data_IF_561488194741
#
_entry.id   IF_561488194741
#
_cell.length_a   1.000
_cell.length_b   1.000
_cell.length_c   1.000
_cell.angle_alpha   90.00
_cell.angle_beta   90.00
_cell.angle_gamma   90.00
#
_symmetry.space_group_name_H-M   'P 1'
#
loop_
_entity.id
_entity.type
_entity.pdbx_description
1 polymer ?
#
# COMPACT_ATOMS: atom_id res chain seq x y z
N UNK A 1 -26.96 -22.62 28.24
CA UNK A 1 -26.43 -21.68 27.91
C UNK A 1 -26.16 -21.01 27.24
N UNK A 2 -26.71 -19.45 27.23
CA UNK A 2 -26.43 -18.82 25.68
C UNK A 2 -24.85 -18.55 25.58
N UNK A 3 -24.31 -18.71 24.25
CA UNK A 3 -23.11 -17.99 24.50
C UNK A 3 -22.66 -16.68 24.30
N UNK A 4 -22.06 -16.01 25.26
CA UNK A 4 -21.94 -14.92 25.27
C UNK A 4 -21.60 -14.37 23.57
N UNK A 5 -21.91 -12.76 23.05
CA UNK A 5 -21.66 -12.06 22.13
C UNK A 5 -20.18 -11.60 22.88
N UNK A 6 -19.33 -11.81 22.02
CA UNK A 6 -18.11 -11.26 22.06
C UNK A 6 -17.61 -10.60 20.66
N UNK A 7 -16.76 -9.30 20.65
CA UNK A 7 -16.21 -8.81 19.91
C UNK A 7 -14.82 -8.44 19.92
N UNK A 8 -14.36 -8.26 18.94
CA UNK A 8 -12.91 -7.92 18.73
C UNK A 8 -12.48 -6.62 19.38
N UNK A 9 -12.08 -6.83 20.60
CA UNK A 9 -11.31 -5.69 21.31
C UNK A 9 -9.86 -5.42 21.19
N UNK A 10 -9.44 -3.83 20.86
CA UNK A 10 -8.14 -3.87 20.26
C UNK A 10 -7.91 -2.07 20.70
N UNK A 11 -6.50 -1.87 20.75
CA UNK A 11 -5.99 -0.68 20.62
C UNK A 11 -4.88 -0.57 19.77
N UNK A 12 -4.01 0.54 19.85
CA UNK A 12 -3.39 1.02 18.82
C UNK A 12 -3.97 2.17 17.88
N UNK A 13 -2.88 2.61 16.73
CA UNK A 13 -2.91 3.88 16.21
C UNK A 13 -4.25 4.72 16.58
N UNK A 14 -4.58 6.00 15.54
CA UNK A 14 -5.82 6.56 15.79
C UNK A 14 -7.00 6.04 15.93
N UNK A 15 -8.20 6.21 17.05
CA UNK A 15 -9.27 5.48 17.08
C UNK A 15 -10.27 6.36 16.53
N UNK A 16 -11.43 5.97 15.84
CA UNK A 16 -12.46 6.70 15.48
C UNK A 16 -13.56 5.41 15.66
N UNK A 17 -14.93 6.11 16.29
CA UNK A 17 -16.27 5.10 15.68
C UNK A 17 -17.02 5.53 14.59
N UNK A 18 -17.33 4.57 14.25
CA UNK A 18 -18.41 4.94 12.66
C UNK A 18 -19.51 4.14 13.02
N UNK A 19 -20.74 4.00 13.38
CA UNK A 19 -21.78 3.81 13.74
C UNK A 19 -21.33 2.14 14.74
N UNK A 20 -21.67 1.40 14.24
CA UNK A 20 -21.00 -0.35 15.39
C UNK A 20 -19.72 -0.74 15.04
N UNK A 21 -18.83 -0.30 14.15
CA UNK A 21 -17.75 0.08 13.96
C UNK A 21 -16.54 1.07 14.68
N UNK A 22 -15.63 0.13 15.18
CA UNK A 22 -13.91 0.79 15.52
C UNK A 22 -13.19 0.85 14.71
N UNK A 23 -12.84 2.51 14.32
CA UNK A 23 -11.71 2.07 13.24
C UNK A 23 -10.39 2.57 13.51
N UNK A 24 -9.23 1.84 13.60
CA UNK A 24 -7.87 1.96 13.96
C UNK A 24 -7.36 2.50 12.59
N UNK A 25 -6.67 3.52 12.91
CA UNK A 25 -5.76 4.14 11.85
C UNK A 25 -4.55 4.82 12.08
N UNK A 26 -3.76 4.05 11.26
CA UNK A 26 -2.12 4.10 11.31
C UNK A 26 -1.41 4.66 10.18
N UNK A 27 -1.10 5.89 10.47
CA UNK A 27 0.12 6.76 9.60
C UNK A 27 1.47 7.02 9.66
N UNK A 28 1.36 5.77 10.10
CA UNK A 28 3.19 5.39 10.59
C UNK A 28 3.65 4.33 11.13
N UNK A 29 4.90 3.90 11.61
CA UNK A 29 4.58 2.59 12.25
C UNK A 29 4.31 2.40 14.13
N UNK A 30 3.50 1.37 14.22
CA UNK A 30 2.70 1.12 15.24
C UNK A 30 2.60 -0.27 15.43
N UNK A 31 1.86 -0.57 16.50
CA UNK A 31 1.53 -1.93 16.83
C UNK A 31 -0.40 -2.27 17.52
N UNK A 32 -1.20 -2.65 16.89
CA UNK A 32 -2.56 -2.93 16.45
C UNK A 32 -2.31 -3.98 17.86
N UNK A 33 -2.88 -3.90 18.65
CA UNK A 33 -2.97 -4.63 20.02
C UNK A 33 -4.34 -5.75 20.54
N UNK A 34 -4.34 -6.36 20.47
CA UNK A 34 -5.75 -7.67 20.29
C UNK A 34 -5.94 -7.62 21.53
N UNK A 35 -6.42 -7.28 22.28
CA UNK A 35 -6.74 -8.01 23.74
C UNK A 35 -8.16 -9.12 24.29
N UNK A 36 -8.99 -8.72 23.43
CA UNK A 36 -10.20 -10.00 23.29
C UNK A 36 -10.36 -10.35 21.50
N UNK A 37 -10.36 -11.26 21.20
CA UNK A 37 -10.20 -12.23 19.81
C UNK A 37 -11.78 -11.99 19.82
N UNK A 38 -12.78 -11.75 20.12
CA UNK A 38 -14.45 -12.47 20.16
C UNK A 38 -14.47 -13.56 20.01
N UNK A 39 -15.64 -13.73 19.63
CA UNK A 39 -15.91 -14.96 19.10
C UNK A 39 -16.90 -15.42 17.85
N UNK A 40 -17.78 -16.46 17.34
CA UNK A 40 -18.32 -16.95 16.80
C UNK A 40 -20.03 -16.17 16.47
N UNK A 41 -20.21 -15.63 18.36
CA UNK A 41 -21.84 -15.47 18.23
C UNK A 41 -21.61 -13.81 17.73
N UNK A 42 -20.37 -12.97 18.28
CA UNK A 42 -19.98 -11.77 17.84
C UNK A 42 -19.33 -11.74 16.95
N UNK A 43 -18.08 -10.79 16.39
CA UNK A 43 -16.60 -11.25 15.42
C UNK A 43 -15.36 -11.41 16.15
N UNK A 44 -14.74 -11.95 15.10
CA UNK A 44 -13.51 -12.67 15.43
C UNK A 44 -12.63 -12.55 14.83
N UNK A 45 -12.82 -11.81 13.49
CA UNK A 45 -12.42 -11.09 12.58
C UNK A 45 -12.26 -9.66 12.09
N UNK A 46 -11.50 -8.79 11.99
CA UNK A 46 -11.36 -7.55 11.75
C UNK A 46 -10.88 -7.21 9.99
N UNK A 47 -11.58 -6.17 9.25
CA UNK A 47 -11.36 -5.92 7.99
C UNK A 47 -10.35 -4.88 8.02
N UNK A 48 -9.89 -4.93 6.98
CA UNK A 48 -8.25 -4.37 6.95
C UNK A 48 -8.46 -3.03 5.72
N UNK A 49 -7.54 -2.37 5.26
CA UNK A 49 -6.83 -1.43 4.13
C UNK A 49 -5.53 -1.46 4.34
N UNK A 50 -4.64 -1.52 3.59
CA UNK A 50 -3.35 -1.95 3.75
C UNK A 50 -2.92 -0.58 2.11
N UNK A 51 -2.56 0.29 2.39
CA UNK A 51 -2.17 1.26 1.66
C UNK A 51 -0.42 1.16 1.68
N UNK A 52 0.34 1.19 0.65
CA UNK A 52 1.93 1.06 0.77
C UNK A 52 2.32 2.56 -0.38
N UNK A 53 3.70 2.94 0.42
CA UNK A 53 4.24 4.35 -0.48
C UNK A 53 4.10 4.49 -1.59
N UNK A 54 3.91 5.69 -2.24
CA UNK A 54 4.50 5.60 -3.69
C UNK A 54 5.48 5.94 -4.18
N UNK A 55 5.90 5.52 -5.25
CA UNK A 55 7.16 5.51 -5.81
C UNK A 55 7.45 7.16 -6.38
N UNK A 56 8.88 7.77 -6.09
CA UNK A 56 9.12 8.73 -6.48
C UNK A 56 9.17 9.01 -8.56
N UNK A 57 9.02 10.15 -8.92
CA UNK A 57 9.48 10.64 -10.08
C UNK A 57 11.09 10.51 -10.37
N UNK A 58 11.11 10.58 -11.59
CA UNK A 58 12.66 10.71 -11.82
C UNK A 58 13.18 12.14 -12.20
N UNK A 59 14.39 12.32 -12.13
CA UNK A 59 14.51 13.78 -12.06
C UNK A 59 14.53 14.47 -13.78
N UNK A 60 14.08 15.65 -14.16
CA UNK A 60 14.04 16.03 -14.99
C UNK A 60 15.18 16.89 -15.78
N UNK A 61 15.55 16.19 -17.32
CA UNK A 61 16.58 16.66 -18.13
C UNK A 61 16.56 18.18 -17.81
N UNK A 62 18.05 18.62 -18.59
CA UNK A 62 18.15 20.30 -18.63
C UNK A 62 18.07 20.49 -19.90
N UNK A 63 17.95 22.39 -20.45
CA UNK A 63 17.47 22.67 -21.42
C UNK A 63 18.63 22.52 -22.72
N UNK A 64 19.50 21.80 -22.57
CA UNK A 64 20.64 20.89 -23.42
C UNK A 64 19.97 19.63 -23.93
N UNK A 65 19.25 18.67 -22.79
CA UNK A 65 18.76 17.59 -23.37
C UNK A 65 17.48 17.53 -23.30
N UNK A 66 16.88 17.92 -23.52
CA UNK A 66 14.87 17.85 -23.11
C UNK A 66 14.41 16.66 -23.59
N UNK A 67 14.85 15.15 -22.44
CA UNK A 67 14.08 14.32 -22.46
C UNK A 67 13.69 13.99 -21.48
N UNK A 68 12.37 13.36 -21.73
CA UNK A 68 11.02 12.94 -20.91
C UNK A 68 11.84 12.10 -19.66
N UNK A 69 11.02 12.20 -18.55
CA UNK A 69 11.53 11.58 -17.47
C UNK A 69 10.32 10.37 -16.78
N UNK A 70 10.60 9.87 -16.27
CA UNK A 70 9.81 8.74 -15.95
C UNK A 70 8.44 9.21 -14.70
N UNK A 71 7.55 8.63 -14.70
CA UNK A 71 6.75 9.17 -13.13
C UNK A 71 6.76 7.51 -12.64
N UNK A 72 6.92 8.05 -10.54
CA UNK A 72 6.68 6.93 -10.24
C UNK A 72 5.28 6.34 -9.96
N UNK A 73 5.13 5.03 -9.86
CA UNK A 73 3.89 4.35 -9.75
C UNK A 73 3.40 4.58 -8.40
N UNK A 74 2.06 4.82 -8.14
CA UNK A 74 1.40 4.15 -7.02
C UNK A 74 1.37 3.06 -5.94
N UNK A 75 1.34 3.32 -4.81
CA UNK A 75 1.60 2.34 -3.83
C UNK A 75 0.23 1.57 -3.93
N UNK A 76 0.93 0.03 -3.80
CA UNK A 76 -0.41 -1.13 -3.80
C UNK A 76 -1.26 -0.67 -2.33
N UNK A 77 -2.17 -1.34 -3.04
CA UNK A 77 -3.42 -1.13 -2.10
C UNK A 77 -4.34 -3.21 -1.94
N UNK A 78 -4.33 -3.28 -0.82
CA UNK A 78 -4.78 -4.81 0.05
C UNK A 78 -5.88 -4.11 0.85
N UNK A 79 -7.19 -4.71 0.47
CA UNK A 79 -8.62 -4.63 0.86
C UNK A 79 -9.19 -6.41 1.13
N UNK A 80 -9.48 -6.01 2.68
CA UNK A 80 -10.35 -7.18 3.11
C UNK A 80 -11.74 -7.03 2.13
N UNK A 81 -12.31 -8.04 1.73
CA UNK A 81 -13.33 -7.89 0.48
C UNK A 81 -14.75 -8.09 0.90
N UNK A 82 -15.18 -8.18 2.51
CA UNK A 82 -16.27 -7.91 3.08
C UNK A 82 -17.44 -7.11 2.04
N UNK A 83 -17.04 -5.94 1.72
CA UNK A 83 -17.91 -5.01 1.68
C UNK A 83 -17.73 -4.29 0.04
N UNK A 84 -16.80 -4.40 -0.49
CA UNK A 84 -16.39 -3.63 -1.76
C UNK A 84 -16.60 -5.07 -3.05
N UNK A 85 -17.74 -4.80 -3.86
CA UNK A 85 -18.01 -5.42 -5.12
C UNK A 85 -17.48 -4.41 -5.57
N UNK A 86 -16.15 -4.43 -6.21
CA UNK A 86 -16.43 -3.79 -7.45
C UNK A 86 -16.43 -3.99 -8.76
N UNK A 87 -17.92 -4.07 -9.43
CA UNK A 87 -18.30 -4.29 -10.74
C UNK A 87 -18.03 -3.43 -11.56
N UNK A 88 -17.05 -3.04 -11.89
CA UNK A 88 -16.56 -2.04 -13.06
C UNK A 88 -15.58 -3.04 -14.15
N UNK A 89 -16.12 -3.04 -15.34
CA UNK A 89 -14.80 -3.83 -16.37
C UNK A 89 -13.75 -3.50 -16.40
N UNK A 90 -12.92 -2.68 -15.38
CA UNK A 90 -11.36 -2.26 -15.01
C UNK A 90 -11.21 -3.13 -13.47
N UNK A 91 -12.01 -3.37 -13.06
CA UNK A 91 -11.38 -3.68 -11.93
C UNK A 91 -11.17 -5.13 -11.80
N UNK A 92 -9.69 -5.65 -11.47
CA UNK A 92 -9.82 -5.65 -9.75
C UNK A 92 -8.55 -5.92 -9.85
N UNK A 93 -8.08 -4.98 -9.00
CA UNK A 93 -6.92 -5.27 -8.34
C UNK A 93 -6.41 -5.23 -6.80
N UNK A 94 -7.61 -5.05 -6.04
CA UNK A 94 -7.69 -5.93 -4.59
C UNK A 94 -8.12 -7.44 -4.85
N UNK A 95 -6.76 -8.56 -4.78
CA UNK A 95 -6.96 -9.82 -4.26
C UNK A 95 -8.06 -9.79 -3.61
N UNK A 96 -9.63 -10.47 -3.75
CA UNK A 96 -10.57 -10.82 -2.74
C UNK A 96 -9.83 -11.45 -1.53
N UNK A 97 -9.24 -10.90 -0.62
CA UNK A 97 -9.20 -11.73 0.53
C UNK A 97 -9.93 -11.41 1.54
N UNK A 98 -10.16 -12.25 2.05
CA UNK A 98 -10.95 -12.41 3.67
C UNK A 98 -10.59 -11.67 4.28
N UNK A 99 -11.87 -10.68 5.36
CA UNK A 99 -11.61 -10.44 6.75
C UNK A 99 -10.21 -11.11 7.41
N UNK A 100 -9.73 -10.43 8.54
CA UNK A 100 -8.43 -11.36 9.10
C UNK A 100 -8.82 -11.87 10.42
N UNK A 101 -8.80 -13.20 10.76
CA UNK A 101 -8.77 -13.80 12.28
C UNK A 101 -7.44 -13.56 13.05
N UNK A 102 -8.24 -12.38 13.85
CA UNK A 102 -7.23 -11.83 14.89
C UNK A 102 -7.32 -12.48 16.54
N UNK A 103 -6.01 -13.62 16.87
CA UNK A 103 -6.20 -14.07 18.08
C UNK A 103 -5.87 -12.90 18.81
N UNK A 104 -5.68 -12.99 19.83
CA UNK A 104 -5.56 -12.19 21.62
C UNK A 104 -3.88 -12.45 21.17
N UNK A 105 -3.63 -10.77 20.43
CA UNK A 105 -1.82 -10.53 20.64
C UNK A 105 -1.70 -9.46 19.84
N UNK A 106 0.16 -8.96 20.05
CA UNK A 106 -0.02 -7.92 19.45
C UNK A 106 0.63 -7.97 17.78
N UNK A 107 0.21 -7.30 16.86
CA UNK A 107 0.50 -7.02 15.47
C UNK A 107 1.13 -6.46 15.59
N UNK A 108 2.54 -6.15 14.74
CA UNK A 108 3.23 -5.08 14.24
C UNK A 108 2.96 -4.54 13.03
N UNK A 109 2.75 -3.20 12.56
CA UNK A 109 1.96 -3.19 11.53
C UNK A 109 3.21 -1.79 11.15
N UNK A 110 3.76 -1.67 9.80
CA UNK A 110 4.65 -1.41 9.28
C UNK A 110 3.71 -0.18 8.35
N UNK A 111 4.46 0.94 8.10
CA UNK A 111 3.66 2.05 6.92
C UNK A 111 4.93 2.71 6.14
N UNK A 112 4.64 1.86 5.15
CA UNK A 112 5.52 2.56 3.89
C UNK A 112 6.33 3.64 3.53
N UNK A 113 7.07 4.44 3.51
CA UNK A 113 7.47 5.86 2.66
C UNK A 113 7.27 5.99 1.49
N UNK A 114 6.63 7.09 1.61
CA UNK A 114 7.16 7.50 -0.24
C UNK A 114 8.37 7.46 -0.81
N UNK A 115 8.83 6.92 -2.05
CA UNK A 115 9.94 7.31 -2.41
C UNK A 115 10.78 8.94 -2.44
N UNK A 116 11.51 9.54 -2.88
CA UNK A 116 12.00 10.00 -3.06
C UNK A 116 12.41 10.28 -4.44
N UNK A 117 11.79 12.27 -5.03
CA UNK A 117 11.73 12.23 -5.88
C UNK A 117 13.34 11.95 -7.10
N UNK A 118 13.91 12.01 -8.09
CA UNK A 118 14.89 11.96 -8.84
C UNK A 118 15.72 13.30 -8.87
N UNK A 119 16.61 13.51 -8.78
CA UNK A 119 17.56 15.22 -8.99
C UNK A 119 17.60 14.78 -10.53
N UNK A 120 17.04 16.49 -10.89
CA UNK A 120 16.90 16.87 -11.83
C UNK A 120 18.42 17.59 -12.83
N UNK A 121 18.52 17.84 -13.84
CA UNK A 121 19.63 18.56 -14.19
C UNK A 121 20.56 17.97 -15.05
N UNK A 122 21.59 17.49 -15.72
CA UNK A 122 22.26 17.39 -16.81
C UNK A 122 22.45 15.57 -16.06
N UNK A 123 22.82 15.35 -15.07
CA UNK A 123 22.93 14.06 -15.16
C UNK A 123 21.77 13.23 -14.34
N UNK A 124 20.45 13.89 -14.55
CA UNK A 124 19.19 13.01 -13.98
C UNK A 124 18.75 11.92 -13.37
N UNK A 125 18.73 11.63 -12.25
CA UNK A 125 18.46 10.23 -11.56
C UNK A 125 17.05 9.60 -11.57
N UNK A 126 16.93 8.66 -11.50
CA UNK A 126 16.45 7.59 -11.35
C UNK A 126 15.00 8.67 -9.79
N UNK A 127 13.64 8.13 -9.63
CA UNK A 127 13.26 8.10 -8.41
C UNK A 127 13.86 7.46 -7.57
N UNK A 128 13.01 7.31 -6.76
CA UNK A 128 12.98 6.38 -5.12
C UNK A 128 11.82 5.26 -5.59
N UNK A 129 12.08 4.12 -4.89
CA UNK A 129 11.00 3.50 -4.67
C UNK A 129 10.06 3.60 -3.46
N UNK A 130 9.10 3.75 -3.39
CA UNK A 130 8.06 3.16 -2.35
C UNK A 130 8.31 2.27 -1.43
N UNK A 131 7.81 2.62 0.22
CA UNK A 131 8.23 1.13 0.95
C UNK A 131 6.89 0.46 1.01
N UNK A 132 6.97 -0.69 1.62
CA UNK A 132 6.09 -1.72 1.72
C UNK A 132 4.97 -1.35 2.69
N UNK A 133 4.01 -2.01 2.94
CA UNK A 133 3.23 -1.62 4.24
C UNK A 133 2.58 -2.77 4.74
N UNK A 134 2.47 -3.17 5.92
CA UNK A 134 2.77 -4.88 6.24
C UNK A 134 1.30 -4.48 7.44
N UNK A 135 0.62 -5.10 7.83
CA UNK A 135 -0.52 -5.66 8.61
C UNK A 135 -0.51 -7.07 8.63
N UNK A 136 0.22 -7.92 9.82
CA UNK A 136 0.29 -9.23 10.16
C UNK A 136 1.09 -9.81 8.73
N UNK A 137 0.22 -11.06 8.14
CA UNK A 137 0.33 -11.55 6.97
C UNK A 137 0.72 -10.80 5.66
N UNK A 138 0.01 -9.72 6.00
CA UNK A 138 -0.70 -8.97 4.52
C UNK A 138 0.56 -7.75 4.09
N UNK A 139 0.99 -8.18 3.05
CA UNK A 139 2.40 -6.88 2.69
C UNK A 139 1.70 -6.44 0.93
N UNK A 140 1.40 -4.93 1.41
CA UNK A 140 0.98 -4.15 0.12
C UNK A 140 2.10 -4.02 -0.57
N UNK A 141 2.57 -4.03 -1.31
CA UNK A 141 3.85 -3.48 -2.51
C UNK A 141 4.01 -1.94 -2.36
N UNK A 142 4.88 -1.29 -2.40
CA UNK A 142 5.73 -0.14 -2.72
C UNK A 142 5.68 0.29 -4.30
N UNK A 143 4.80 1.59 -4.64
CA UNK A 143 5.41 1.92 -5.95
C UNK A 143 6.72 1.99 -6.58
N UNK A 144 6.70 1.52 -7.83
CA UNK A 144 7.91 2.02 -8.93
C UNK A 144 7.95 2.97 -8.85
N UNK A 145 9.61 2.81 -8.22
CA UNK A 145 10.41 4.37 -9.13
C UNK A 145 10.48 4.75 -10.64
N UNK A 146 10.17 6.02 -10.93
CA UNK A 146 10.32 6.76 -12.26
C UNK A 146 11.79 6.67 -13.10
N UNK A 147 11.64 6.28 -14.05
CA UNK A 147 13.18 6.15 -14.89
C UNK A 147 13.69 7.74 -15.20
N UNK A 148 14.48 7.74 -14.48
CA UNK A 148 15.77 8.95 -15.22
C UNK A 148 16.63 8.41 -16.67
N UNK A 149 16.61 9.46 -17.62
CA UNK A 149 17.42 9.38 -19.05
C UNK A 149 18.73 9.04 -18.40
N UNK A 150 19.64 8.82 -17.72
CA UNK A 150 20.89 8.94 -17.59
C UNK A 150 21.22 7.34 -17.11
N UNK A 151 20.07 6.86 -16.78
CA UNK A 151 20.41 5.42 -16.01
C UNK A 151 19.81 4.46 -16.62
N UNK A 152 18.84 3.90 -15.95
CA UNK A 152 17.94 2.78 -16.61
C UNK A 152 16.81 3.15 -17.46
N UNK A 153 16.65 3.08 -18.36
CA UNK A 153 15.16 4.07 -19.15
C UNK A 153 14.17 3.35 -18.89
N UNK A 154 14.34 1.86 -18.35
CA UNK A 154 12.53 1.14 -18.06
C UNK A 154 12.10 1.55 -17.28
N UNK A 155 10.81 1.33 -17.05
CA UNK A 155 9.80 1.41 -15.76
C UNK A 155 10.26 0.47 -14.94
N UNK A 156 10.04 0.50 -13.20
CA UNK A 156 10.31 -0.72 -12.62
C UNK A 156 8.82 -1.16 -12.25
N UNK A 157 8.72 -2.68 -11.89
CA UNK A 157 7.42 -2.93 -11.17
C UNK A 157 7.24 -2.60 -9.78
N UNK A 158 5.89 -2.64 -9.34
CA UNK A 158 5.47 -1.98 -8.24
C UNK A 158 4.36 -2.51 -7.73
N UNK A 159 3.77 -1.96 -6.91
CA UNK A 159 2.27 -1.75 -6.60
C UNK A 159 1.24 -1.17 -7.52
N UNK A 160 1.86 0.05 -8.09
CA UNK A 160 1.67 0.13 -9.60
C UNK A 160 3.05 0.49 -10.14
N UNK A 161 3.33 -0.22 -11.50
CA UNK A 161 4.46 0.16 -12.40
C UNK A 161 4.89 1.57 -12.52
N UNK A 162 6.10 2.02 -12.63
CA UNK A 162 6.79 2.69 -12.77
C UNK A 162 6.79 3.00 -14.26
N UNK A 163 6.60 4.96 -14.79
CA UNK A 163 6.88 4.70 -16.62
C UNK A 163 8.48 4.96 -16.82
N UNK A 164 8.81 4.78 -17.50
CA UNK A 164 10.18 4.26 -19.09
C UNK A 164 10.45 5.75 -18.84
N UNK A 165 11.52 6.16 -19.35
CA UNK A 165 12.25 7.09 -19.92
C UNK A 165 12.35 7.20 -21.28
N UNK A 166 12.13 8.43 -22.44
CA UNK A 166 12.23 8.17 -24.11
C UNK A 166 11.39 7.23 -24.72
N UNK A 167 9.98 6.73 -24.52
CA UNK A 167 9.48 6.22 -25.04
C UNK A 167 9.97 4.18 -24.49
N UNK A 168 10.39 3.80 -23.23
CA UNK A 168 11.01 2.57 -23.26
C UNK A 168 9.93 2.25 -22.33
N UNK A 169 9.67 0.70 -22.17
CA UNK A 169 8.56 0.12 -21.83
C UNK A 169 7.87 0.54 -20.16
N UNK A 170 7.06 0.44 -19.59
CA UNK A 170 6.56 0.83 -18.33
C UNK A 170 7.05 -0.55 -17.29
N UNK A 171 6.78 -0.28 -16.04
CA UNK A 171 7.03 -1.31 -15.54
C UNK A 171 5.40 -2.18 -15.27
N UNK A 172 5.75 -3.04 -14.90
CA UNK A 172 4.26 -3.81 -14.39
C UNK A 172 3.71 -3.22 -12.66
N UNK A 173 2.53 -3.52 -12.56
CA UNK A 173 2.07 -3.43 -11.28
C UNK A 173 1.48 -4.71 -10.96
N UNK A 174 0.64 -4.31 -9.74
CA UNK A 174 0.01 -5.28 -9.44
C UNK A 174 1.04 -6.35 -8.45
N UNK A 175 2.53 -6.36 -8.33
CA UNK A 175 3.27 -6.81 -7.99
C UNK A 175 2.89 -7.64 -6.64
N UNK A 176 2.87 -8.08 -6.13
CA UNK A 176 2.03 -8.33 -4.41
C UNK A 176 3.47 -8.33 -3.32
#
# INVERSE_FOLDING_TARGET
DAVPTLYVTATGGTVATCGDFKIHKFTGPGTFCVSCAGNSAGSNTVDYMVVAGGGGGAGGGNYQFPRGSGAGGGGGVRLSATTYTNSGPSAPRSACVSALSVPATAYPITVGGGGAGGVGGPGAGDGGTGGNSVFSTITSAGGAKGAGHCHTYQGQDGGSGGSGANASTAGDGNVP
#
